data_IF_615718214454
#
_entry.id   IF_615718214454
#
_cell.length_a   1.000
_cell.length_b   1.000
_cell.length_c   1.000
_cell.angle_alpha   90.00
_cell.angle_beta   90.00
_cell.angle_gamma   90.00
#
_symmetry.space_group_name_H-M   'P 1'
#
loop_
_entity.id
_entity.type
_entity.pdbx_description
1 polymer ?
#
# COMPACT_ATOMS: atom_id res chain seq x y z
N UNK A 1 31.65 -45.41 73.65
CA UNK A 1 30.94 -44.22 72.83
C UNK A 1 30.95 -43.56 71.87
N UNK A 2 30.33 -44.09 71.15
CA UNK A 2 30.20 -43.54 69.55
C UNK A 2 29.51 -42.80 69.33
N UNK A 3 29.67 -41.38 68.75
CA UNK A 3 28.62 -41.08 67.83
C UNK A 3 28.91 -40.45 66.64
N UNK A 4 27.81 -41.34 66.27
CA UNK A 4 27.59 -40.69 64.36
C UNK A 4 26.78 -39.80 64.17
N UNK A 5 27.76 -38.85 63.12
CA UNK A 5 27.00 -37.51 62.20
C UNK A 5 26.38 -38.25 60.97
N UNK A 6 25.63 -37.88 61.07
CA UNK A 6 24.62 -38.09 59.98
C UNK A 6 25.19 -36.37 59.17
N UNK A 7 25.71 -37.19 57.74
CA UNK A 7 25.42 -35.74 56.60
C UNK A 7 24.55 -36.05 55.72
N UNK A 8 23.50 -34.89 56.22
CA UNK A 8 22.59 -34.46 55.07
C UNK A 8 23.06 -34.02 53.70
N UNK A 9 22.90 -34.61 52.75
CA UNK A 9 23.00 -33.81 51.53
C UNK A 9 21.63 -33.46 51.03
N UNK A 10 21.89 -31.92 50.57
CA UNK A 10 21.02 -30.86 50.01
C UNK A 10 20.85 -31.27 48.43
N UNK A 11 20.01 -32.06 47.93
CA UNK A 11 20.29 -32.14 46.44
C UNK A 11 19.42 -30.63 46.31
N UNK A 12 20.11 -29.73 45.64
CA UNK A 12 19.45 -28.77 45.44
C UNK A 12 18.98 -29.08 43.64
N UNK A 13 17.75 -29.04 43.21
CA UNK A 13 16.74 -29.15 41.82
C UNK A 13 17.62 -27.61 41.59
N UNK A 14 18.00 -27.23 40.24
CA UNK A 14 18.32 -26.23 39.20
C UNK A 14 17.09 -26.60 38.33
N UNK A 15 16.04 -25.73 38.30
CA UNK A 15 14.96 -25.42 37.36
C UNK A 15 16.07 -24.43 36.35
N UNK A 16 16.43 -25.54 35.39
CA UNK A 16 16.66 -24.51 33.82
C UNK A 16 15.21 -24.18 33.20
N UNK A 17 15.05 -23.29 33.21
CA UNK A 17 14.34 -22.49 32.58
C UNK A 17 14.45 -22.48 31.27
N UNK A 18 14.64 -23.80 30.31
CA UNK A 18 14.91 -23.12 28.53
C UNK A 18 13.81 -22.13 28.19
N UNK A 19 14.72 -21.21 27.73
CA UNK A 19 13.92 -19.53 26.86
C UNK A 19 13.60 -20.51 25.54
N UNK A 20 12.49 -20.60 25.40
CA UNK A 20 12.10 -20.72 24.10
C UNK A 20 12.02 -19.85 23.04
N UNK A 21 13.14 -19.82 22.79
CA UNK A 21 13.29 -18.42 21.33
C UNK A 21 12.36 -18.85 20.07
N UNK A 22 11.13 -17.88 20.28
CA UNK A 22 10.31 -18.27 19.59
C UNK A 22 10.55 -17.57 18.08
N UNK A 23 11.02 -18.26 17.46
CA UNK A 23 11.13 -17.38 15.62
C UNK A 23 10.29 -17.18 15.48
N UNK A 24 10.23 -15.94 14.86
CA UNK A 24 9.38 -14.61 14.29
C UNK A 24 8.52 -15.38 13.00
N UNK A 25 7.20 -15.26 13.29
CA UNK A 25 6.74 -15.82 12.41
C UNK A 25 6.60 -15.54 11.06
N UNK A 26 7.30 -16.12 9.68
CA UNK A 26 7.47 -15.87 8.27
C UNK A 26 6.07 -15.65 7.49
N UNK A 27 6.08 -14.15 7.15
CA UNK A 27 4.53 -13.89 6.86
C UNK A 27 4.67 -13.85 5.20
N UNK A 28 4.00 -13.83 4.04
CA UNK A 28 3.77 -13.84 2.82
C UNK A 28 3.45 -12.94 2.28
N UNK A 29 3.96 -11.85 2.09
CA UNK A 29 3.95 -9.94 2.21
C UNK A 29 3.76 -10.18 0.44
N UNK A 30 2.94 -9.15 -0.31
CA UNK A 30 2.83 -8.71 -1.32
C UNK A 30 2.56 -7.03 -1.44
N UNK A 31 3.40 -6.42 -2.68
CA UNK A 31 2.62 -5.38 -3.17
C UNK A 31 2.74 -5.33 -4.59
N UNK A 32 2.06 -4.83 -5.30
CA UNK A 32 2.19 -4.25 -6.85
C UNK A 32 3.58 -3.30 -6.89
N UNK A 33 5.00 -3.49 -8.07
CA UNK A 33 6.03 -3.12 -8.05
C UNK A 33 5.76 -1.78 -9.63
N UNK A 34 4.15 -1.33 -9.28
CA UNK A 34 4.02 -0.24 -10.17
C UNK A 34 3.39 1.02 -9.62
N UNK A 35 3.71 1.21 -8.24
CA UNK A 35 2.33 2.58 -7.46
C UNK A 35 3.55 3.44 -7.07
N UNK A 36 4.02 4.23 -7.85
CA UNK A 36 5.21 5.31 -7.49
C UNK A 36 4.95 6.14 -6.91
N UNK A 37 5.25 6.87 -5.81
CA UNK A 37 6.65 6.62 -5.00
C UNK A 37 6.10 5.67 -4.11
N UNK A 38 5.05 5.00 -3.88
CA UNK A 38 4.82 4.03 -3.14
C UNK A 38 5.18 2.47 -2.63
N UNK A 39 5.61 1.71 -4.35
CA UNK A 39 6.40 0.89 -4.09
C UNK A 39 6.86 1.08 -6.01
N UNK A 40 8.12 0.57 -5.85
CA UNK A 40 8.19 0.42 -6.98
C UNK A 40 9.96 -0.27 -6.94
N UNK A 41 10.49 -0.49 -8.06
CA UNK A 41 11.99 -1.55 -7.97
C UNK A 41 13.03 -0.37 -8.64
N UNK A 42 13.90 -0.79 -7.71
CA UNK A 42 15.13 0.10 -7.84
C UNK A 42 15.92 -0.54 -8.86
N UNK A 43 16.02 0.15 -9.80
CA UNK A 43 16.76 -0.28 -11.07
C UNK A 43 18.18 -0.74 -10.74
N UNK A 44 19.03 -0.18 -9.95
CA UNK A 44 20.55 -0.28 -9.58
C UNK A 44 20.28 -1.60 -8.76
N UNK A 45 19.80 -1.93 -7.83
CA UNK A 45 19.73 -2.95 -6.51
C UNK A 45 18.83 -4.06 -6.94
N UNK A 46 17.57 -3.48 -7.56
CA UNK A 46 16.86 -4.89 -7.77
C UNK A 46 16.15 -5.19 -6.62
N UNK A 47 15.81 -3.89 -5.65
CA UNK A 47 15.00 -4.24 -4.45
C UNK A 47 14.19 -3.42 -4.48
N UNK A 48 12.88 -3.75 -3.85
CA UNK A 48 11.67 -3.34 -3.46
C UNK A 48 11.81 -1.89 -2.72
N UNK A 49 11.69 -0.41 -3.29
CA UNK A 49 11.65 0.52 -2.37
C UNK A 49 10.62 1.09 -2.03
N UNK A 50 10.39 2.01 -1.59
CA UNK A 50 9.25 2.94 -1.59
C UNK A 50 7.99 3.32 -0.18
N UNK A 51 7.53 4.50 0.00
CA UNK A 51 6.60 4.72 1.06
C UNK A 51 6.22 3.33 2.03
N UNK A 52 5.12 2.54 1.04
CA UNK A 52 4.59 1.64 1.70
C UNK A 52 5.64 0.21 2.38
N UNK A 53 7.15 0.16 1.64
CA UNK A 53 7.96 -0.72 1.88
C UNK A 53 8.70 -0.54 2.96
N UNK A 54 8.94 1.12 3.36
CA UNK A 54 9.38 1.35 4.50
C UNK A 54 8.41 1.07 5.69
N UNK A 55 6.86 1.39 5.34
CA UNK A 55 6.14 1.17 6.41
C UNK A 55 6.15 -0.26 6.32
N UNK A 56 6.02 -1.11 5.81
CA UNK A 56 5.48 -2.55 6.06
C UNK A 56 6.95 -3.10 6.79
N UNK A 57 7.84 -2.76 6.47
CA UNK A 57 9.30 -3.18 7.15
C UNK A 57 9.14 -2.82 8.92
N UNK A 58 9.09 -1.62 8.41
CA UNK A 58 8.32 -1.11 10.09
C UNK A 58 7.64 -1.87 10.68
N UNK A 59 6.72 -2.17 10.61
CA UNK A 59 5.63 -2.63 11.11
C UNK A 59 6.13 -3.97 10.97
N UNK A 60 6.43 -5.03 10.38
CA UNK A 60 7.19 -6.34 10.76
C UNK A 60 7.85 -6.04 11.88
N UNK A 61 8.68 -5.13 11.93
CA UNK A 61 9.63 -5.30 13.50
C UNK A 61 9.13 -5.25 14.47
N UNK A 62 8.21 -4.07 14.58
CA UNK A 62 7.51 -3.60 15.77
C UNK A 62 6.47 -4.92 16.09
N UNK A 63 5.67 -5.48 15.23
CA UNK A 63 4.62 -6.32 15.28
C UNK A 63 5.54 -8.00 15.38
N UNK A 64 6.34 -7.83 15.22
CA UNK A 64 7.55 -9.02 15.55
C UNK A 64 7.19 -10.49 14.50
N UNK A 65 6.92 -10.34 13.39
CA UNK A 65 7.34 -10.93 12.13
C UNK A 65 8.10 -10.68 11.26
N UNK A 66 8.67 -11.83 10.52
CA UNK A 66 9.31 -12.00 9.38
C UNK A 66 8.84 -11.51 7.95
N UNK A 67 8.96 -10.81 6.61
CA UNK A 67 8.43 -10.69 5.79
C UNK A 67 9.23 -11.77 4.14
N UNK A 68 8.71 -12.35 4.11
CA UNK A 68 8.87 -13.02 2.52
C UNK A 68 7.86 -12.49 1.58
N UNK A 69 8.66 -11.41 1.05
CA UNK A 69 8.21 -10.23 0.07
C UNK A 69 8.26 -10.64 -1.47
N UNK A 70 6.58 -11.08 -1.98
CA UNK A 70 6.66 -10.90 -3.12
C UNK A 70 5.66 -9.79 -4.39
N UNK A 71 5.79 -9.92 -4.99
CA UNK A 71 5.29 -8.74 -5.95
C UNK A 71 4.25 -9.34 -7.03
N UNK A 72 3.07 -8.67 -6.95
CA UNK A 72 1.85 -9.61 -8.53
C UNK A 72 1.21 -7.79 -8.87
N UNK A 73 0.62 -7.88 -9.98
CA UNK A 73 -0.18 -7.13 -10.70
C UNK A 73 -1.12 -6.79 -9.47
N UNK A 74 -1.79 -5.54 -9.25
CA UNK A 74 -2.78 -4.85 -8.57
C UNK A 74 -4.31 -6.12 -8.44
N UNK A 75 -4.64 -6.31 -9.44
CA UNK A 75 -5.94 -6.79 -9.76
C UNK A 75 -5.71 -8.33 -8.95
N UNK A 76 -4.15 -9.19 -9.12
CA UNK A 76 -4.36 -10.53 -8.20
C UNK A 76 -4.29 -10.52 -6.73
N UNK A 77 -4.25 -9.49 -5.91
CA UNK A 77 -3.54 -8.89 -4.76
C UNK A 77 -4.82 -9.58 -3.79
N UNK A 78 -6.30 -8.93 -4.13
CA UNK A 78 -7.42 -9.52 -3.24
C UNK A 78 -7.65 -11.31 -3.19
N UNK A 79 -7.86 -11.59 -4.83
CA UNK A 79 -8.17 -12.93 -4.43
C UNK A 79 -7.00 -13.21 -4.11
N UNK A 80 -5.88 -13.38 -4.30
CA UNK A 80 -4.59 -13.85 -3.35
C UNK A 80 -4.72 -13.78 -2.41
N UNK A 81 -5.08 -12.70 -1.77
CA UNK A 81 -5.51 -12.37 0.24
C UNK A 81 -6.57 -13.96 0.37
N UNK A 82 -7.81 -13.88 -0.51
CA UNK A 82 -8.99 -14.12 -0.15
C UNK A 82 -8.58 -16.26 -0.18
N UNK A 83 -8.45 -16.27 -1.09
CA UNK A 83 -7.61 -17.48 -1.01
C UNK A 83 -6.50 -18.11 -0.16
N UNK A 84 -5.66 -17.08 0.96
CA UNK A 84 -4.74 -17.65 1.53
C UNK A 84 -4.02 -17.78 0.85
N UNK A 85 -2.94 -17.41 -0.37
CA UNK A 85 -1.98 -17.70 -0.82
C UNK A 85 -1.03 -16.83 -0.91
N UNK A 86 -1.22 -15.73 0.18
CA UNK A 86 -1.01 -14.50 0.45
C UNK A 86 -1.52 -14.03 2.43
N UNK A 87 -0.90 -13.70 2.89
CA UNK A 87 -1.32 -13.23 4.74
C UNK A 87 -1.42 -11.71 4.02
N UNK A 88 -0.25 -11.02 3.45
CA UNK A 88 -0.52 -9.51 3.72
C UNK A 88 -0.39 -9.08 2.55
N UNK A 89 -0.74 -7.41 2.28
CA UNK A 89 -0.47 -6.90 1.43
C UNK A 89 -0.64 -5.32 1.01
N UNK A 90 0.25 -4.47 0.95
CA UNK A 90 0.71 -3.51 1.10
C UNK A 90 0.60 -3.04 -0.09
N UNK A 91 -0.08 -1.90 -0.94
CA UNK A 91 0.00 -1.31 -2.47
C UNK A 91 -0.82 -0.32 -2.77
N UNK A 92 -1.20 0.51 -1.61
CA UNK A 92 -2.09 1.57 -2.10
C UNK A 92 -3.26 1.78 -1.58
N UNK A 93 -4.02 0.12 -1.21
CA UNK A 93 -5.08 -0.36 -1.55
C UNK A 93 -6.08 0.26 -0.56
N UNK A 94 -6.78 1.01 -1.19
CA UNK A 94 -8.30 1.92 -0.79
C UNK A 94 -9.05 0.81 -0.16
N UNK A 95 -9.37 0.84 1.84
CA UNK A 95 -10.61 0.30 2.39
C UNK A 95 -11.63 0.68 1.68
N UNK A 96 -12.16 -0.25 1.12
CA UNK A 96 -13.74 -0.33 0.74
C UNK A 96 -14.57 -1.33 1.24
N UNK A 97 -16.07 -0.78 1.43
CA UNK A 97 -16.93 -1.54 2.37
C UNK A 97 -16.89 -2.97 1.25
N UNK A 98 -16.45 -3.05 -0.13
CA UNK A 98 -16.62 -4.55 -1.17
C UNK A 98 -15.64 -4.94 -0.82
N UNK A 99 -14.65 -4.72 -0.25
CA UNK A 99 -13.47 -5.39 -0.13
C UNK A 99 -13.13 -5.87 1.74
N UNK A 100 -13.98 -5.21 2.04
CA UNK A 100 -13.94 -5.35 3.42
C UNK A 100 -14.77 -7.00 3.98
N UNK A 101 -15.78 -6.92 3.27
CA UNK A 101 -16.48 -8.41 2.69
C UNK A 101 -15.66 -9.50 2.96
N UNK A 102 -14.48 -9.51 2.27
CA UNK A 102 -13.72 -10.24 1.49
C UNK A 102 -12.23 -10.12 2.43
N UNK A 103 -11.76 -9.99 2.92
CA UNK A 103 -10.24 -9.19 3.57
C UNK A 103 -10.95 -8.33 4.88
N UNK A 104 -9.40 -8.56 5.38
CA UNK A 104 -9.51 -7.40 6.91
C UNK A 104 -8.43 -6.70 6.37
N UNK A 105 -8.63 -5.50 6.57
CA UNK A 105 -7.46 -4.04 7.03
C UNK A 105 -7.17 -3.42 8.15
N UNK A 106 -5.88 -3.18 8.07
CA UNK A 106 -5.44 -2.37 9.18
C UNK A 106 -6.31 -1.14 9.29
N UNK A 107 -6.14 -0.04 10.17
CA UNK A 107 -6.56 1.53 10.59
C UNK A 107 -5.92 1.96 9.33
N UNK A 108 -6.28 3.13 8.79
CA UNK A 108 -6.00 3.74 7.45
C UNK A 108 -4.44 4.01 7.87
N UNK A 109 -3.28 3.99 7.02
CA UNK A 109 -2.20 4.53 6.82
C UNK A 109 -1.94 5.80 5.81
N UNK A 110 -2.42 6.15 4.98
CA UNK A 110 -2.43 7.16 4.10
C UNK A 110 -4.07 7.80 3.66
N UNK A 111 -4.29 9.03 3.62
CA UNK A 111 -5.32 9.53 2.97
C UNK A 111 -5.26 9.88 1.43
N UNK A 112 -5.94 9.52 0.53
CA UNK A 112 -6.18 9.68 -0.67
C UNK A 112 -7.33 10.13 -1.06
N UNK A 113 -7.84 10.23 -2.45
CA UNK A 113 -8.51 10.30 -3.77
C UNK A 113 -8.22 10.22 -5.04
N UNK A 114 -8.91 10.16 -5.90
CA UNK A 114 -8.75 10.31 -7.31
C UNK A 114 -8.66 11.71 -8.30
N UNK A 115 -8.11 11.65 -9.46
CA UNK A 115 -8.28 13.13 -9.88
C UNK A 115 -7.47 12.77 -11.30
N UNK A 116 -7.66 13.81 -11.80
CA UNK A 116 -7.56 13.58 -13.64
C UNK A 116 -6.14 14.35 -13.93
N UNK A 117 -5.35 13.45 -14.71
CA UNK A 117 -3.99 14.29 -14.91
C UNK A 117 -4.35 13.80 -16.70
N UNK A 118 -3.99 15.11 -17.44
CA UNK A 118 -4.45 15.37 -19.07
C UNK A 118 -2.46 16.21 -19.35
N UNK A 119 -2.71 16.27 -21.03
CA UNK A 119 -1.37 16.08 -21.70
C UNK A 119 -1.76 18.00 -21.23
N UNK A 120 -0.50 18.40 -21.03
CA UNK A 120 0.10 19.50 -20.40
C UNK A 120 -0.72 20.70 -21.54
N UNK A 121 -0.85 20.56 -23.01
CA UNK A 121 -1.33 21.54 -23.49
C UNK A 121 -3.07 21.20 -24.28
N UNK A 122 -3.53 20.29 -23.21
CA UNK A 122 -4.65 19.97 -23.38
C UNK A 122 -5.77 21.08 -21.91
N UNK A 123 -6.47 21.75 -23.06
CA UNK A 123 -7.23 22.57 -22.42
C UNK A 123 -8.68 22.43 -22.16
N UNK A 124 -9.54 21.55 -22.75
CA UNK A 124 -10.30 21.12 -23.02
C UNK A 124 -11.45 19.80 -21.83
N UNK A 125 -10.84 19.91 -21.18
CA UNK A 125 -10.97 19.01 -19.75
C UNK A 125 -10.82 19.81 -18.36
N UNK A 126 -12.01 20.05 -17.59
CA UNK A 126 -11.46 20.82 -16.34
C UNK A 126 -12.01 19.85 -15.29
N UNK A 127 -13.28 18.76 -15.46
CA UNK A 127 -13.59 17.88 -14.49
C UNK A 127 -14.66 16.55 -15.34
N UNK A 128 -14.59 15.91 -14.33
CA UNK A 128 -14.93 14.25 -15.00
C UNK A 128 -16.55 14.82 -16.04
N UNK A 129 -17.38 15.14 -15.94
CA UNK A 129 -17.79 15.45 -17.22
C UNK A 129 -17.39 15.79 -18.65
N UNK A 130 -16.46 16.11 -18.90
CA UNK A 130 -15.68 16.51 -20.14
C UNK A 130 -14.85 15.52 -20.39
N UNK A 131 -14.70 14.25 -19.59
CA UNK A 131 -14.41 12.96 -19.90
C UNK A 131 -15.30 11.41 -20.47
N UNK A 132 -16.18 12.89 -20.76
CA UNK A 132 -17.68 12.12 -21.48
C UNK A 132 -17.08 11.32 -23.50
N UNK A 133 -16.72 10.28 -23.50
CA UNK A 133 -16.78 9.92 -24.90
C UNK A 133 -15.76 9.91 -25.30
N UNK A 134 -14.76 10.33 -24.00
CA UNK A 134 -12.70 10.28 -24.27
C UNK A 134 -12.14 9.13 -24.03
N UNK A 135 -10.93 8.81 -24.54
CA UNK A 135 -10.09 7.66 -24.17
C UNK A 135 -9.64 8.19 -23.01
N UNK A 136 -9.78 7.09 -21.96
CA UNK A 136 -9.32 7.83 -20.40
C UNK A 136 -8.22 6.20 -20.16
N UNK A 137 -7.36 6.35 -19.92
CA UNK A 137 -6.30 5.56 -19.33
C UNK A 137 -6.96 5.50 -18.06
N UNK A 138 -6.92 4.27 -17.52
CA UNK A 138 -7.36 4.15 -15.64
C UNK A 138 -6.15 2.66 -15.45
N UNK A 139 -6.26 2.33 -14.07
CA UNK A 139 -5.75 0.72 -13.80
C UNK A 139 -6.69 -0.02 -13.15
N UNK A 140 -6.35 -1.37 -13.81
CA UNK A 140 -7.16 -2.75 -13.28
C UNK A 140 -7.51 -2.74 -12.10
N UNK A 141 -8.60 -2.88 -11.93
CA UNK A 141 -9.16 -3.61 -10.30
C UNK A 141 -8.77 -2.24 -9.60
N UNK A 142 -8.91 -1.18 -9.75
CA UNK A 142 -8.96 0.18 -9.00
C UNK A 142 -9.81 0.70 -8.96
N UNK A 143 -9.87 1.36 -7.57
CA UNK A 143 -11.50 2.03 -7.07
C UNK A 143 -11.49 3.60 -8.51
N UNK A 144 -10.31 3.86 -8.73
CA UNK A 144 -10.76 4.70 -10.27
C UNK A 144 -11.58 4.03 -11.35
N UNK A 145 -10.81 2.47 -11.67
CA UNK A 145 -11.80 2.21 -12.82
C UNK A 145 -12.98 2.03 -12.85
N UNK A 146 -13.39 1.59 -11.05
CA UNK A 146 -14.64 1.38 -10.87
C UNK A 146 -15.63 2.91 -10.78
N UNK A 147 -15.16 3.53 -10.63
CA UNK A 147 -15.54 5.21 -10.43
C UNK A 147 -15.75 5.58 -11.69
N UNK A 148 -14.89 5.85 -12.91
CA UNK A 148 -15.49 5.77 -14.33
C UNK A 148 -16.38 5.38 -14.57
N UNK A 149 -16.65 3.51 -14.47
CA UNK A 149 -17.61 2.94 -15.11
C UNK A 149 -19.05 3.08 -14.53
N UNK A 150 -19.50 3.92 -13.52
CA UNK A 150 -20.53 4.64 -12.64
C UNK A 150 -20.60 5.66 -12.72
N UNK A 151 -19.45 6.82 -13.55
CA UNK A 151 -19.97 7.97 -13.42
C UNK A 151 -19.97 8.90 -14.73
N UNK A 152 -19.61 7.60 -15.63
CA UNK A 152 -19.70 8.35 -17.41
C UNK A 152 -20.82 7.16 -18.33
N UNK A 153 -21.54 8.37 -18.50
CA UNK A 153 -22.64 7.38 -19.29
C UNK A 153 -22.11 6.58 -21.01
N UNK A 154 -21.03 7.49 -21.13
CA UNK A 154 -20.44 7.05 -22.60
C UNK A 154 -18.75 6.36 -21.86
N UNK A 155 -19.01 5.09 -21.31
CA UNK A 155 -17.54 4.60 -21.09
C UNK A 155 -16.29 3.67 -21.94
N UNK A 156 -17.16 3.53 -23.26
CA UNK A 156 -16.40 2.59 -24.39
C UNK A 156 -15.04 2.95 -24.42
N UNK A 157 -14.50 4.19 -23.88
CA UNK A 157 -12.90 5.02 -24.57
C UNK A 157 -12.40 4.21 -23.25
N UNK A 158 -12.90 3.99 -21.75
CA UNK A 158 -12.22 3.55 -20.33
C UNK A 158 -11.22 2.87 -20.95
N UNK A 159 -9.76 2.57 -21.01
CA UNK A 159 -9.15 1.56 -20.76
C UNK A 159 -8.33 1.34 -19.76
N UNK A 160 -8.54 0.28 -19.02
CA UNK A 160 -7.81 -0.32 -17.78
C UNK A 160 -6.21 -1.01 -18.43
N UNK A 161 -5.58 -0.11 -17.71
CA UNK A 161 -4.14 -1.22 -17.64
C UNK A 161 -3.62 -1.72 -16.52
N UNK A 162 -2.74 -2.78 -16.56
CA UNK A 162 -2.26 -3.54 -15.36
C UNK A 162 -1.13 -2.80 -14.56
N UNK A 163 -0.08 -1.81 -15.42
CA UNK A 163 0.73 -1.13 -14.64
C UNK A 163 0.37 0.20 -14.62
N UNK A 164 0.80 1.50 -13.73
CA UNK A 164 0.97 2.95 -14.21
C UNK A 164 1.56 3.47 -14.78
N UNK A 165 2.70 2.65 -15.27
CA UNK A 165 3.75 3.38 -16.23
C UNK A 165 3.36 3.26 -18.13
N UNK A 166 2.76 2.47 -17.78
CA UNK A 166 1.82 2.09 -19.12
C UNK A 166 0.92 2.72 -19.50
N UNK A 167 -0.54 3.58 -18.69
CA UNK A 167 -1.05 4.09 -18.87
C UNK A 167 -0.75 5.42 -18.50
N UNK A 168 0.67 5.66 -18.35
CA UNK A 168 1.08 7.28 -18.57
C UNK A 168 1.98 7.28 -19.74
N UNK A 169 2.45 6.06 -20.47
CA UNK A 169 2.77 6.53 -21.76
C UNK A 169 2.04 6.21 -22.73
N UNK A 170 0.92 6.11 -22.40
CA UNK A 170 -0.37 5.93 -22.97
C UNK A 170 -1.05 7.50 -23.25
N UNK A 171 -0.90 7.79 -22.24
CA UNK A 171 -1.34 9.47 -22.27
C UNK A 171 -0.12 10.33 -22.87
N UNK A 172 1.22 10.10 -22.75
CA UNK A 172 2.45 10.77 -23.33
C UNK A 172 2.23 10.67 -24.91
N UNK A 173 2.03 9.66 -25.44
CA UNK A 173 2.16 8.92 -26.60
C UNK A 173 0.24 9.81 -27.66
N UNK A 174 -0.49 10.33 -26.68
CA UNK A 174 -1.68 10.37 -27.06
C UNK A 174 -2.87 9.34 -27.86
N UNK A 175 -2.40 8.07 -27.18
CA UNK A 175 -2.82 7.14 -27.41
C UNK A 175 -4.35 7.19 -26.40
N UNK A 176 -4.26 8.04 -25.17
CA UNK A 176 -5.74 8.09 -24.53
C UNK A 176 -5.31 9.85 -24.20
N UNK A 177 -6.48 10.23 -24.13
CA UNK A 177 -6.91 11.71 -24.01
C UNK A 177 -6.74 12.43 -22.52
N UNK A 178 -7.00 11.36 -21.43
CA UNK A 178 -6.90 11.55 -20.08
C UNK A 178 -6.46 10.30 -19.63
N UNK A 179 -5.95 10.55 -18.29
CA UNK A 179 -5.88 9.14 -17.04
C UNK A 179 -6.47 9.73 -15.84
N UNK A 180 -7.32 8.61 -15.29
CA UNK A 180 -7.87 9.25 -14.52
C UNK A 180 -7.66 7.73 -12.60
N UNK A 181 -6.93 8.57 -11.90
CA UNK A 181 -6.38 7.05 -10.91
C UNK A 181 -5.44 8.23 -9.56
N UNK A 182 -5.26 7.18 -8.78
CA UNK A 182 -4.67 8.19 -7.34
C UNK A 182 -3.82 8.91 -7.10
N UNK A 183 -4.55 10.41 -7.05
CA UNK A 183 -3.97 11.59 -7.03
C UNK A 183 -2.34 11.57 -6.45
N UNK A 184 -1.75 10.96 -5.28
CA UNK A 184 -0.67 10.69 -5.02
C UNK A 184 -0.11 10.51 -5.77
N UNK A 185 -0.44 9.49 -6.80
CA UNK A 185 0.66 8.74 -8.07
C UNK A 185 0.66 10.00 -9.09
N UNK A 186 -1.20 10.08 -9.71
CA UNK A 186 -0.64 11.03 -10.65
C UNK A 186 -0.06 12.20 -10.14
N UNK A 187 -0.33 12.64 -9.28
CA UNK A 187 0.41 14.24 -8.71
C UNK A 187 2.58 13.80 -8.61
N UNK A 188 2.42 12.46 -8.00
CA UNK A 188 4.08 12.30 -8.46
C UNK A 188 4.47 12.37 -9.93
N UNK A 189 4.10 11.57 -10.37
CA UNK A 189 4.37 11.64 -12.45
C UNK A 189 4.14 13.14 -12.87
N UNK A 190 3.37 13.66 -12.47
CA UNK A 190 3.14 15.02 -12.98
C UNK A 190 4.48 15.65 -12.55
N UNK A 191 4.91 15.89 -11.39
CA UNK A 191 5.85 16.45 -10.66
C UNK A 191 7.30 16.28 -11.11
N UNK A 192 7.44 14.60 -11.62
CA UNK A 192 9.02 14.45 -12.19
C UNK A 192 8.69 13.86 -13.37
N UNK A 193 8.49 13.16 -13.91
CA UNK A 193 8.81 12.42 -15.56
C UNK A 193 8.17 12.63 -16.14
N UNK A 194 6.78 13.50 -16.03
CA UNK A 194 5.65 13.86 -16.37
C UNK A 194 5.83 15.71 -16.58
N UNK A 195 7.09 15.90 -15.89
CA UNK A 195 6.76 17.74 -15.54
C UNK A 195 7.29 18.18 -16.54
N UNK A 196 5.97 19.57 -17.08
CA UNK A 196 6.13 20.43 -18.42
C UNK A 196 5.20 19.62 -19.56
N UNK A 197 5.22 18.29 -19.53
CA UNK A 197 4.12 17.28 -20.57
C UNK A 197 2.69 17.20 -19.69
N UNK A 198 2.14 17.10 -18.91
CA UNK A 198 1.04 16.87 -18.18
C UNK A 198 0.59 17.67 -16.91
N UNK A 199 -0.93 18.06 -16.81
CA UNK A 199 -1.05 18.35 -15.67
C UNK A 199 -2.45 17.67 -14.71
N UNK A 200 -2.24 17.91 -13.77
CA UNK A 200 -3.56 17.52 -12.96
C UNK A 200 -4.59 18.43 -13.21
N UNK A 201 -5.84 18.06 -13.25
CA UNK A 201 -7.44 19.07 -13.21
C UNK A 201 -8.16 18.62 -12.23
N UNK A 202 -9.29 19.13 -12.18
CA UNK A 202 -10.70 19.11 -11.61
C UNK A 202 -9.88 19.12 -10.20
N UNK A 203 -10.75 18.71 -9.22
CA UNK A 203 -11.39 18.70 -7.67
C UNK A 203 -10.33 17.30 -7.33
N UNK A 204 -10.15 16.68 -5.93
CA UNK A 204 -10.19 15.59 -5.80
C UNK A 204 -11.46 15.00 -5.59
N UNK A 205 -11.83 13.75 -6.28
CA UNK A 205 -12.84 12.97 -6.41
C UNK A 205 -12.15 12.05 -5.25
N UNK A 206 -13.21 11.48 -4.87
CA UNK A 206 -13.72 10.49 -3.46
C UNK A 206 -12.72 10.64 -2.47
N UNK A 207 -12.74 11.29 -1.32
CA UNK A 207 -11.38 11.15 -0.47
C UNK A 207 -11.41 9.70 0.08
N UNK A 208 -10.49 9.15 -0.32
CA UNK A 208 -10.13 7.55 0.11
C UNK A 208 -9.35 7.66 0.96
N UNK A 209 -8.98 5.93 1.80
CA UNK A 209 -7.83 6.30 2.70
C UNK A 209 -7.27 4.45 2.11
N UNK A 210 -5.16 4.50 2.27
CA UNK A 210 -5.17 3.14 2.21
C UNK A 210 -5.15 2.80 3.54
N UNK A 211 -5.35 1.18 3.52
CA UNK A 211 -4.61 0.03 4.55
C UNK A 211 -4.00 -1.08 3.76
N UNK A 212 -3.53 -1.19 5.08
CA UNK A 212 -2.28 -2.84 4.78
C UNK A 212 -3.68 -3.80 5.20
N UNK A 213 -3.73 -4.56 3.52
CA UNK A 213 -4.76 -5.85 3.44
C UNK A 213 -4.24 -7.07 4.39
N UNK A 214 -5.29 -7.70 4.76
CA UNK A 214 -4.67 -9.05 5.47
C UNK A 214 -5.97 -9.92 4.91
N UNK A 215 -4.85 -11.36 4.97
CA UNK A 215 -6.57 -12.83 4.85
C UNK A 215 -7.57 -12.18 6.04
N UNK A 216 -8.73 -12.82 5.52
CA UNK A 216 -10.16 -12.90 6.53
C UNK A 216 -9.33 -13.18 7.60
N UNK A 217 -10.19 -12.67 8.74
CA UNK A 217 -9.56 -13.00 10.25
C UNK A 217 -7.99 -13.68 10.25
N UNK A 218 -7.22 -12.55 10.34
CA UNK A 218 -5.99 -12.45 10.77
C UNK A 218 -5.43 -12.21 11.71
N UNK A 219 -4.96 -13.02 12.56
CA UNK A 219 -4.85 -12.32 14.38
C UNK A 219 -3.58 -11.48 14.35
N UNK A 220 -3.19 -10.80 12.84
CA UNK A 220 -2.24 -10.04 12.79
C UNK A 220 -2.19 -8.05 12.68
N UNK A 221 -4.08 -8.28 12.45
CA UNK A 221 -5.20 -6.94 12.20
C UNK A 221 -3.97 -6.62 13.45
N UNK A 222 -4.45 -6.32 14.54
CA UNK A 222 -4.16 -6.11 15.82
C UNK A 222 -2.79 -5.88 16.01
N UNK A 223 -1.18 -6.36 15.83
CA UNK A 223 -0.24 -6.15 16.06
C UNK A 223 -0.23 -5.58 15.31
N UNK A 224 -0.37 -4.76 13.96
CA UNK A 224 -0.20 -4.45 12.35
C UNK A 224 -0.57 -2.75 13.12
N UNK A 225 -2.06 -2.95 13.72
CA UNK A 225 -2.63 -1.37 14.46
C UNK A 225 -1.85 -0.85 15.42
N UNK A 226 -1.18 -1.61 16.22
CA UNK A 226 -0.44 -1.03 17.61
C UNK A 226 1.01 -0.30 16.71
N UNK A 227 1.48 -1.46 15.86
CA UNK A 227 2.70 -0.74 15.19
C UNK A 227 2.34 0.70 14.40
N UNK A 228 1.24 0.65 13.29
CA UNK A 228 1.19 1.62 13.03
C UNK A 228 0.91 3.10 14.08
N UNK A 229 0.06 2.93 15.02
CA UNK A 229 0.02 4.25 16.13
C UNK A 229 1.50 3.87 16.57
N UNK A 230 2.30 3.07 16.96
CA UNK A 230 3.50 3.67 17.59
C UNK A 230 3.84 4.57 16.73
N UNK A 231 4.05 3.78 15.47
CA UNK A 231 4.98 4.69 14.30
C UNK A 231 4.24 6.45 14.54
N UNK A 232 3.20 6.38 14.65
CA UNK A 232 2.63 7.89 14.52
C UNK A 232 3.18 8.69 15.66
N UNK A 233 2.95 7.92 16.93
CA UNK A 233 3.32 8.29 18.23
C UNK A 233 4.43 9.15 18.34
N UNK A 234 5.98 7.87 18.17
CA UNK A 234 6.86 8.08 18.07
C UNK A 234 8.09 9.25 16.93
N UNK A 235 7.03 9.43 15.59
CA UNK A 235 7.36 9.90 14.66
C UNK A 235 8.10 9.72 13.91
N UNK A 236 8.06 8.12 13.93
CA UNK A 236 8.78 8.02 12.68
C UNK A 236 7.91 6.98 11.18
N UNK A 237 6.74 7.12 11.28
CA UNK A 237 6.01 7.64 10.47
C UNK A 237 5.88 9.30 9.80
N UNK A 238 6.10 10.03 10.60
CA UNK A 238 6.51 11.68 9.78
C UNK A 238 7.51 11.48 8.93
N UNK A 239 8.54 10.67 9.39
CA UNK A 239 10.08 10.77 9.26
C UNK A 239 10.58 10.20 7.53
N UNK A 240 9.48 8.84 7.57
CA UNK A 240 9.36 7.97 6.38
C UNK A 240 7.78 9.12 5.63
N UNK A 241 7.57 9.35 5.67
CA UNK A 241 6.36 10.55 4.81
C UNK A 241 7.41 11.46 4.31
N UNK A 242 7.43 12.13 5.22
CA UNK A 242 8.32 13.14 4.80
C UNK A 242 9.64 12.86 3.64
N UNK A 243 10.15 12.20 3.53
CA UNK A 243 11.11 11.41 2.83
C UNK A 243 10.98 11.13 1.33
N UNK A 244 9.54 10.46 1.20
CA UNK A 244 8.62 10.30 0.05
C UNK A 244 8.05 11.43 -0.66
N UNK A 245 7.27 12.22 0.25
CA UNK A 245 6.42 13.05 -0.17
C UNK A 245 6.75 14.79 0.13
N UNK A 246 7.98 14.69 0.63
CA UNK A 246 8.05 16.63 1.21
C UNK A 246 7.56 16.31 2.94
N UNK A 247 7.20 18.03 3.37
CA UNK A 247 6.55 17.99 4.21
C UNK A 247 5.56 17.85 4.51
N UNK A 248 5.02 17.10 6.04
CA UNK A 248 3.97 16.21 6.23
C UNK A 248 2.75 17.26 6.46
N UNK A 249 1.43 17.34 5.89
CA UNK A 249 0.47 18.52 5.63
C UNK A 249 0.25 18.90 7.47
N UNK A 250 0.02 19.79 8.21
CA UNK A 250 -0.66 19.90 9.72
C UNK A 250 -1.73 19.35 9.90
N UNK A 251 -2.10 18.20 10.82
CA UNK A 251 -3.39 17.65 11.14
C UNK A 251 -4.54 19.26 11.00
N UNK A 252 -5.37 18.81 10.53
CA UNK A 252 -6.68 19.90 10.65
C UNK A 252 -7.34 19.85 12.21
#
# INVERSE_FOLDING_TARGET
MSTNWLKTLGAGLALSVAATSASAETLRVVTDPSFVPFEMMDQETGEMIGFDMEIIREVAERAGFEIDLNTMDFNGIIPALQTGNVDIAIAGITITDEREEIVDFSDPYYDSGLRILISQNNDGVDEMPDLEGMKIGTKIGSTSYDFLMQSLDDNDGVTPYPGSSDMYMALMSGAVDAVFYDAPNVGYFASTKGKGRVKTVGPLYEGQQYGIALKNGSQWVGPVNEALADMKEDGTYKTIYEKWFGPMPESK
#
